data_IF_859724898998
#
_entry.id   IF_859724898998
#
_cell.length_a   1.000
_cell.length_b   1.000
_cell.length_c   1.000
_cell.angle_alpha   90.00
_cell.angle_beta   90.00
_cell.angle_gamma   90.00
#
_symmetry.space_group_name_H-M   'P 1'
#
loop_
_entity.id
_entity.type
_entity.pdbx_description
1 polymer ?
#
# COMPACT_ATOMS: atom_id res chain seq x y z
N UNK A 1 -2.89 7.20 -9.07
CA UNK A 1 -3.82 7.93 -9.11
C UNK A 1 -4.20 8.64 -9.72
N UNK A 2 -3.31 9.00 -10.94
CA UNK A 2 -4.28 9.71 -12.71
C UNK A 2 -4.93 8.77 -13.20
N UNK A 3 -4.77 7.30 -13.31
CA UNK A 3 -5.61 6.07 -14.60
C UNK A 3 -6.95 6.65 -14.40
N UNK A 4 -7.65 6.62 -15.56
CA UNK A 4 -9.03 6.92 -15.81
C UNK A 4 -9.80 6.34 -14.26
N UNK A 5 -9.34 5.22 -14.24
CA UNK A 5 -9.77 3.89 -13.02
C UNK A 5 -9.58 4.58 -11.75
N UNK A 6 -8.48 4.90 -11.31
CA UNK A 6 -8.55 5.78 -10.43
C UNK A 6 -9.04 6.86 -9.65
N UNK A 7 -9.35 7.84 -11.16
CA UNK A 7 -10.09 9.03 -10.33
C UNK A 7 -11.31 8.78 -10.68
N UNK A 8 -11.78 7.68 -11.21
CA UNK A 8 -13.25 6.99 -10.99
C UNK A 8 -13.56 6.45 -9.84
N UNK A 9 -12.72 5.81 -9.19
CA UNK A 9 -12.48 5.29 -7.56
C UNK A 9 -12.34 6.07 -6.34
N UNK A 10 -11.98 7.10 -7.14
CA UNK A 10 -11.82 8.94 -6.02
C UNK A 10 -12.65 9.58 -5.70
N UNK A 11 -13.70 9.61 -6.68
CA UNK A 11 -14.69 10.32 -7.39
C UNK A 11 -16.07 10.04 -6.81
N UNK A 12 -15.88 8.06 -6.97
CA UNK A 12 -16.87 7.26 -6.07
C UNK A 12 -16.86 7.42 -4.87
N UNK A 13 -15.33 7.58 -3.93
CA UNK A 13 -15.48 7.38 -2.69
C UNK A 13 -15.17 6.10 -2.35
N UNK A 14 -15.13 4.96 -3.40
CA UNK A 14 -14.94 3.55 -3.62
C UNK A 14 -13.01 3.75 -2.51
N UNK A 15 -12.01 4.54 -3.11
CA UNK A 15 -11.11 4.18 -2.69
C UNK A 15 -10.41 4.62 -1.32
N UNK A 16 -11.53 5.64 -1.24
CA UNK A 16 -11.47 6.19 0.86
C UNK A 16 -11.82 4.84 1.80
N UNK A 17 -13.19 4.05 0.99
CA UNK A 17 -13.67 2.65 1.85
C UNK A 17 -12.70 1.78 1.79
N UNK A 18 -11.66 1.40 0.39
CA UNK A 18 -10.60 0.76 0.56
C UNK A 18 -9.49 1.04 1.12
N UNK A 19 -9.52 1.88 1.47
CA UNK A 19 -7.96 2.51 2.41
C UNK A 19 -8.46 2.26 3.94
N UNK A 20 -9.87 2.82 4.52
CA UNK A 20 -10.28 2.11 5.90
C UNK A 20 -11.10 0.35 5.62
N UNK A 21 -10.89 0.01 4.70
CA UNK A 21 -10.56 -1.26 4.87
C UNK A 21 -9.10 -2.26 5.38
N UNK A 22 -8.51 -1.36 4.45
CA UNK A 22 -7.02 -2.01 4.30
C UNK A 22 -6.44 -2.05 5.64
N UNK A 23 -6.60 -0.65 6.43
CA UNK A 23 -5.98 -0.45 7.61
C UNK A 23 -6.96 -1.23 8.87
N UNK A 24 -7.80 -1.55 8.90
CA UNK A 24 -9.27 -2.89 9.79
C UNK A 24 -8.81 -3.92 9.51
N UNK A 25 -7.99 -4.67 7.98
CA UNK A 25 -7.68 -5.48 8.17
C UNK A 25 -5.90 -6.49 8.56
N UNK A 26 -5.58 -5.25 8.79
CA UNK A 26 -4.02 -5.01 9.38
C UNK A 26 -3.06 -4.74 8.64
N UNK A 27 -3.87 -4.37 7.47
CA UNK A 27 -2.78 -4.46 6.23
C UNK A 27 -1.38 -3.02 6.39
N UNK A 28 -0.17 -2.96 5.74
CA UNK A 28 0.05 -2.23 6.16
C UNK A 28 0.15 -1.20 4.16
N UNK A 29 -0.42 -0.08 4.36
CA UNK A 29 -0.27 0.87 3.42
C UNK A 29 1.19 1.80 3.28
N UNK A 30 1.33 2.25 2.26
CA UNK A 30 2.27 3.34 1.86
C UNK A 30 1.93 4.32 0.97
N UNK A 31 2.41 5.22 0.54
CA UNK A 31 2.13 6.35 -0.38
C UNK A 31 3.58 6.38 -1.02
N UNK A 32 3.51 6.95 -2.16
CA UNK A 32 4.79 7.62 -3.29
C UNK A 32 4.33 9.06 -3.33
N UNK A 33 5.13 9.89 -2.85
CA UNK A 33 5.03 11.55 -4.08
C UNK A 33 5.51 11.21 -5.25
N UNK A 34 5.34 12.63 -6.30
CA UNK A 34 5.44 12.21 -7.55
C UNK A 34 6.92 12.22 -7.86
N UNK A 35 7.05 11.59 -8.95
CA UNK A 35 8.36 11.62 -9.65
C UNK A 35 9.45 13.36 -9.32
N UNK A 36 10.57 12.78 -8.89
CA UNK A 36 11.72 13.14 -8.63
C UNK A 36 12.60 13.34 -7.97
N UNK A 37 13.47 13.82 -7.11
CA UNK A 37 14.42 13.43 -6.36
C UNK A 37 14.27 13.64 -4.76
N UNK A 38 15.00 13.06 -3.79
CA UNK A 38 14.33 12.94 -2.61
C UNK A 38 15.60 14.71 -2.01
N UNK A 39 15.81 14.80 -3.01
CA UNK A 39 16.91 16.70 -2.52
C UNK A 39 15.62 17.72 -2.36
N UNK A 40 14.76 17.42 -3.39
CA UNK A 40 13.52 18.20 -4.29
C UNK A 40 12.04 18.33 -3.03
N UNK A 41 11.93 19.01 -2.20
CA UNK A 41 10.75 19.28 -1.54
C UNK A 41 9.77 20.28 -1.95
N UNK A 42 8.75 20.26 -2.25
CA UNK A 42 6.97 20.96 -2.75
C UNK A 42 7.30 22.35 -1.80
N UNK A 43 6.90 23.15 -2.09
CA UNK A 43 6.61 24.33 -1.54
C UNK A 43 5.66 23.83 0.30
N UNK A 44 5.13 22.97 0.16
CA UNK A 44 4.09 22.05 0.85
C UNK A 44 4.46 21.13 1.97
N UNK A 45 6.10 20.94 2.04
CA UNK A 45 6.64 20.52 2.63
C UNK A 45 6.74 18.75 2.59
N UNK A 46 6.69 18.58 0.82
CA UNK A 46 6.28 17.04 1.15
C UNK A 46 7.88 16.77 -0.64
N UNK A 47 8.20 15.87 0.54
CA UNK A 47 9.63 15.23 -0.55
C UNK A 47 9.63 14.47 -1.60
N UNK A 48 10.19 14.97 -3.13
CA UNK A 48 9.75 14.00 -4.58
C UNK A 48 10.24 12.90 -3.95
N UNK A 49 9.86 12.55 -4.90
CA UNK A 49 10.56 10.56 -5.51
C UNK A 49 10.64 9.94 -4.21
N UNK A 50 9.96 10.38 -3.22
CA UNK A 50 9.67 9.49 -2.16
C UNK A 50 8.60 8.86 -1.54
N UNK A 51 9.39 7.59 -0.99
CA UNK A 51 8.05 6.52 -0.04
C UNK A 51 7.50 6.93 1.44
N UNK A 52 6.75 7.17 1.70
CA UNK A 52 6.02 7.17 2.65
C UNK A 52 5.31 6.25 3.28
N UNK A 53 4.84 6.12 5.01
CA UNK A 53 4.10 5.54 5.41
C UNK A 53 3.20 5.87 6.28
N UNK A 54 1.76 5.07 5.74
CA UNK A 54 0.43 5.87 5.79
C UNK A 54 -0.27 5.20 6.70
N UNK A 55 0.31 5.79 8.24
CA UNK A 55 -0.23 5.10 9.63
C UNK A 55 -1.56 4.97 9.98
N UNK A 56 -2.21 6.17 9.97
CA UNK A 56 -3.71 6.16 10.15
C UNK A 56 -4.33 6.50 9.41
N UNK A 57 -5.80 6.58 9.00
CA UNK A 57 -6.82 6.33 7.86
C UNK A 57 -8.36 6.67 8.61
N UNK A 58 -8.71 8.08 9.09
CA UNK A 58 -10.02 8.22 9.77
C UNK A 58 -11.31 9.01 9.52
N UNK A 59 -12.13 8.82 9.80
CA UNK A 59 -13.23 9.71 9.16
C UNK A 59 -13.57 10.46 10.61
N UNK A 60 -13.53 11.61 10.77
CA UNK A 60 -14.05 12.31 12.19
C UNK A 60 -14.80 13.44 12.21
N UNK A 61 -15.94 13.56 12.60
CA UNK A 61 -16.67 15.04 12.59
C UNK A 61 -16.52 15.63 10.85
N UNK A 62 -17.02 14.46 10.02
CA UNK A 62 -16.80 14.90 8.73
C UNK A 62 -15.85 15.04 7.94
N UNK A 63 -14.67 14.84 8.88
CA UNK A 63 -13.31 14.62 8.07
C UNK A 63 -12.59 14.09 7.82
N UNK A 64 -12.17 13.47 6.52
CA UNK A 64 -11.33 12.50 6.13
C UNK A 64 -9.88 12.86 6.34
N UNK A 65 -9.45 12.44 7.52
CA UNK A 65 -8.12 12.67 7.61
C UNK A 65 -6.85 11.53 7.61
N UNK A 66 -5.51 11.42 7.11
CA UNK A 66 -5.20 10.13 6.69
C UNK A 66 -3.39 10.88 7.41
N UNK A 67 -3.12 10.17 8.68
CA UNK A 67 -1.47 10.53 9.26
C UNK A 67 -0.23 9.16 8.39
N UNK A 68 0.21 10.59 8.42
CA UNK A 68 2.06 9.71 7.30
C UNK A 68 2.84 9.82 8.05
N UNK A 69 4.06 9.13 7.38
CA UNK A 69 5.06 9.13 8.37
C UNK A 69 6.21 9.20 6.93
N UNK A 70 6.92 10.81 7.09
CA UNK A 70 8.35 10.59 6.26
C UNK A 70 9.30 9.52 7.00
N UNK A 71 10.37 8.80 6.72
CA UNK A 71 10.93 7.70 7.08
C UNK A 71 12.29 8.60 7.60
N UNK A 72 12.23 9.11 6.95
CA UNK A 72 13.78 10.48 6.59
C UNK A 72 13.67 10.66 8.33
N UNK A 73 12.52 11.41 8.57
CA UNK A 73 12.27 12.65 10.33
C UNK A 73 13.20 13.36 9.71
N UNK A 74 13.54 13.90 8.89
CA UNK A 74 14.62 15.32 8.42
C UNK A 74 14.09 16.39 8.22
N UNK A 75 13.31 17.11 9.54
CA UNK A 75 12.97 17.93 10.02
C UNK A 75 11.60 18.56 8.93
N UNK A 76 11.75 18.07 7.56
CA UNK A 76 10.61 18.50 6.56
C UNK A 76 9.47 17.93 6.60
N UNK A 77 8.55 18.71 7.48
CA UNK A 77 7.15 17.73 7.41
C UNK A 77 5.96 18.76 6.78
N UNK A 78 4.42 18.47 6.67
CA UNK A 78 3.78 18.75 5.79
C UNK A 78 3.48 20.04 6.44
N UNK A 79 2.90 21.36 6.08
CA UNK A 79 3.22 22.44 6.28
C UNK A 79 1.41 23.36 5.65
N UNK A 80 1.19 22.67 5.29
CA UNK A 80 -0.74 22.77 5.45
C UNK A 80 -1.29 22.56 6.51
N UNK A 81 -2.97 22.37 6.03
CA UNK A 81 -4.14 22.33 7.12
C UNK A 81 -3.46 20.94 7.53
N UNK A 82 -4.20 20.88 9.29
CA UNK A 82 -3.73 19.42 9.56
C UNK A 82 -2.50 19.36 9.85
N UNK A 83 -1.49 19.86 9.34
CA UNK A 83 0.23 19.94 10.10
C UNK A 83 -0.14 20.54 11.75
N UNK A 84 0.87 20.07 12.63
CA UNK A 84 1.35 19.50 13.77
C UNK A 84 0.93 20.92 14.02
N UNK A 85 1.03 22.40 13.72
CA UNK A 85 0.68 24.06 14.16
C UNK A 85 -0.02 24.23 13.61
N UNK A 86 -1.13 23.39 12.92
CA UNK A 86 -2.55 23.88 11.88
C UNK A 86 -3.46 24.75 12.98
N UNK A 87 -4.07 25.51 12.63
CA UNK A 87 -4.93 25.85 13.49
C UNK A 87 -6.58 25.51 13.41
N UNK A 88 -6.36 24.34 12.46
CA UNK A 88 -7.85 23.50 12.21
C UNK A 88 -7.79 22.30 13.51
N UNK A 89 -6.59 22.26 13.89
CA UNK A 89 -7.03 21.66 15.24
C UNK A 89 -7.78 22.10 16.29
N UNK A 90 -8.70 21.26 17.28
CA UNK A 90 -9.60 21.73 18.44
C UNK A 90 -9.25 20.62 19.34
N UNK A 91 -9.16 21.07 20.72
CA UNK A 91 -9.01 19.87 21.63
C UNK A 91 -9.44 18.73 21.33
N UNK A 92 -10.99 18.90 20.72
CA UNK A 92 -11.70 17.64 20.51
C UNK A 92 -11.32 16.59 19.59
N UNK A 93 -10.51 17.45 18.60
CA UNK A 93 -10.22 16.06 17.50
C UNK A 93 -8.64 15.94 17.80
N UNK A 94 -7.66 16.58 18.38
CA UNK A 94 -6.80 16.14 19.08
C UNK A 94 -6.78 15.06 19.89
N UNK A 95 -8.16 15.31 20.91
CA UNK A 95 -8.24 13.75 21.77
C UNK A 95 -9.10 12.52 21.03
N UNK A 96 -9.66 12.67 20.37
CA UNK A 96 -10.40 11.70 19.42
C UNK A 96 -9.89 11.10 18.85
N UNK A 97 -8.35 11.71 17.70
CA UNK A 97 -7.31 11.54 16.60
C UNK A 97 -6.34 10.89 17.72
N UNK A 98 -5.71 11.21 18.75
CA UNK A 98 -4.85 11.01 19.78
C UNK A 98 -3.64 12.00 19.28
N UNK A 99 -3.98 13.17 18.60
CA UNK A 99 -2.60 13.41 17.85
C UNK A 99 -1.87 14.15 19.16
N UNK A 100 -0.69 13.92 19.34
CA UNK A 100 0.14 14.71 19.96
C UNK A 100 1.23 15.54 19.28
N UNK A 101 1.21 17.03 19.51
CA UNK A 101 1.70 17.69 18.26
C UNK A 101 3.37 17.57 18.88
N UNK A 102 4.15 16.71 17.83
CA UNK A 102 5.88 16.49 18.11
C UNK A 102 6.43 16.89 16.71
N UNK A 103 7.23 18.28 17.26
CA UNK A 103 7.87 18.84 16.20
C UNK A 103 9.22 17.60 15.90
N UNK A 104 9.18 17.13 14.75
CA UNK A 104 10.11 16.47 13.72
C UNK A 104 10.45 15.50 13.86
N UNK A 105 9.32 14.25 14.05
CA UNK A 105 9.15 12.81 14.27
C UNK A 105 8.82 12.50 12.56
N UNK A 106 8.57 13.28 11.90
CA UNK A 106 8.36 13.16 10.06
C UNK A 106 6.78 12.37 10.06
N UNK A 107 6.29 12.65 11.07
CA UNK A 107 4.43 12.22 11.23
C UNK A 107 3.48 13.16 11.95
N UNK A 108 2.84 13.38 10.26
CA UNK A 108 1.77 14.53 10.10
C UNK A 108 0.23 13.85 9.78
N UNK A 109 -0.63 14.56 9.85
CA UNK A 109 -1.79 14.56 9.22
C UNK A 109 -2.25 15.59 8.38
N UNK A 110 -2.95 15.15 7.41
CA UNK A 110 -3.47 15.58 6.40
C UNK A 110 -4.80 15.25 5.90
N UNK A 111 -5.74 16.39 4.90
CA UNK A 111 -6.66 16.12 4.36
C UNK A 111 -6.59 15.12 3.96
N UNK A 112 -7.71 13.85 3.58
CA UNK A 112 -7.93 13.34 2.52
C UNK A 112 -7.84 13.66 0.43
N UNK A 113 -8.17 15.01 0.69
CA UNK A 113 -7.85 15.88 -0.33
C UNK A 113 -6.60 16.40 -0.62
N UNK A 114 -6.01 17.06 0.21
CA UNK A 114 -5.13 17.23 -0.02
C UNK A 114 -3.56 15.95 -0.13
N UNK A 115 -3.96 15.07 0.52
CA UNK A 115 -3.72 13.74 0.12
C UNK A 115 -3.17 13.33 -1.94
N UNK A 116 -4.88 12.90 -1.66
CA UNK A 116 -4.82 13.56 -3.56
C UNK A 116 -4.21 14.33 -4.72
N UNK A 117 -3.95 15.40 -3.86
CA UNK A 117 -3.10 16.53 -4.21
C UNK A 117 -1.84 16.16 -4.83
N UNK A 118 -1.20 15.76 -3.42
CA UNK A 118 0.46 15.67 -3.30
C UNK A 118 0.64 14.24 -3.16
N UNK A 119 -0.15 13.26 -3.61
CA UNK A 119 0.70 11.79 -3.97
C UNK A 119 0.03 11.31 -5.11
N UNK A 120 1.12 10.56 -5.41
CA UNK A 120 0.78 10.09 -6.90
C UNK A 120 0.56 8.26 -6.64
N UNK A 121 1.00 7.39 -5.73
CA UNK A 121 1.20 6.14 -5.35
C UNK A 121 0.61 5.80 -4.24
N UNK A 122 -0.13 4.67 -4.02
CA UNK A 122 -0.72 4.05 -3.05
C UNK A 122 -0.13 3.05 -3.31
N UNK A 123 0.30 2.67 -1.82
CA UNK A 123 1.37 0.73 -2.22
C UNK A 123 0.48 -0.10 -1.13
N UNK A 124 0.09 -1.30 -1.10
CA UNK A 124 -0.61 -2.09 0.00
C UNK A 124 0.09 -3.06 0.26
N UNK A 125 0.81 -3.31 0.99
CA UNK A 125 1.46 -5.35 1.93
C UNK A 125 0.24 -5.56 2.38
N UNK A 126 -0.46 -6.50 2.03
CA UNK A 126 -1.16 -7.35 2.42
C UNK A 126 -0.38 -8.23 3.47
N UNK A 127 -1.02 -8.57 4.69
CA UNK A 127 -0.41 -9.33 5.58
C UNK A 127 -1.35 -10.44 6.00
N UNK A 128 -1.02 -11.69 5.32
CA UNK A 128 -2.08 -12.97 5.81
C UNK A 128 -1.61 -13.44 6.86
N UNK A 129 -2.19 -14.46 7.78
CA UNK A 129 -1.89 -15.06 9.37
C UNK A 129 -1.29 -16.27 8.26
N UNK A 130 -0.14 -17.14 8.82
CA UNK A 130 0.47 -18.08 8.26
C UNK A 130 -1.07 -19.06 7.72
N UNK A 131 -2.05 -19.19 8.56
CA UNK A 131 -2.46 -20.46 8.06
C UNK A 131 -3.47 -20.80 6.95
N UNK A 132 -3.33 -19.13 5.98
CA UNK A 132 -4.45 -18.70 5.51
C UNK A 132 -2.94 -18.25 3.75
N UNK A 133 -1.66 -19.05 4.11
CA UNK A 133 -1.04 -18.97 3.28
C UNK A 133 -0.34 -20.33 2.65
N UNK A 134 -0.98 -20.50 1.65
CA UNK A 134 0.03 -21.76 0.72
C UNK A 134 0.60 -21.49 -0.69
N UNK A 135 1.91 -22.22 -0.03
CA UNK A 135 3.25 -21.77 -1.27
C UNK A 135 3.65 -22.64 -2.10
N UNK A 136 3.24 -22.84 -3.39
CA UNK A 136 3.90 -23.99 -3.82
C UNK A 136 5.56 -23.71 -5.31
N UNK A 137 6.69 -23.98 -4.91
CA UNK A 137 7.72 -23.96 -5.22
C UNK A 137 7.51 -24.79 -6.78
N UNK A 138 7.89 -24.48 -7.87
CA UNK A 138 8.01 -25.06 -9.26
C UNK A 138 8.93 -24.18 -9.98
N UNK A 139 9.31 -24.98 -11.22
CA UNK A 139 10.33 -24.52 -12.41
C UNK A 139 9.75 -24.37 -13.38
N UNK A 140 10.04 -23.71 -14.23
CA UNK A 140 9.50 -23.90 -15.71
C UNK A 140 10.96 -24.22 -16.43
N UNK A 141 11.02 -25.32 -16.86
CA UNK A 141 12.44 -25.99 -17.13
C UNK A 141 12.34 -27.30 -18.64
N UNK A 142 12.65 -26.92 -19.97
CA UNK A 142 12.44 -27.96 -20.73
C UNK A 142 11.09 -28.07 -21.34
N UNK A 143 10.65 -29.26 -21.18
CA UNK A 143 9.03 -29.41 -21.49
C UNK A 143 8.09 -28.87 -20.77
N UNK A 144 8.16 -28.52 -19.07
CA UNK A 144 7.61 -27.51 -18.61
C UNK A 144 7.68 -25.84 -19.10
N UNK A 145 8.39 -25.29 -19.68
CA UNK A 145 8.69 -24.15 -20.04
C UNK A 145 7.30 -23.90 -21.25
N UNK A 146 6.40 -24.13 -21.37
CA UNK A 146 5.07 -24.22 -21.96
C UNK A 146 5.21 -22.48 -22.85
N UNK A 147 5.47 -21.07 -22.36
CA UNK A 147 4.67 -20.07 -22.37
C UNK A 147 3.97 -19.18 -22.12
N UNK A 148 3.45 -17.99 -22.62
CA UNK A 148 1.77 -17.47 -22.20
C UNK A 148 1.05 -18.29 -23.37
N UNK A 149 -0.13 -17.87 -22.96
CA UNK A 149 -1.76 -18.75 -23.79
C UNK A 149 -1.05 -18.39 -25.30
N UNK A 150 -0.58 -17.39 -25.91
CA UNK A 150 0.03 -17.50 -27.68
C UNK A 150 0.64 -18.49 -28.20
N UNK A 151 0.97 -19.58 -27.14
CA UNK A 151 1.66 -20.71 -27.64
C UNK A 151 0.81 -21.97 -27.64
N UNK A 152 1.63 -22.55 -28.58
CA UNK A 152 0.77 -24.07 -28.37
C UNK A 152 1.07 -24.75 -26.91
N UNK A 153 2.31 -24.80 -26.71
CA UNK A 153 2.82 -25.72 -25.67
C UNK A 153 2.17 -25.42 -24.78
N UNK A 154 1.41 -24.09 -24.24
CA UNK A 154 1.32 -22.98 -22.88
C UNK A 154 0.38 -24.16 -21.67
N UNK A 155 -0.37 -25.62 -22.13
CA UNK A 155 -0.77 -26.46 -21.39
C UNK A 155 0.29 -27.41 -20.49
N UNK A 156 1.32 -27.12 -21.05
CA UNK A 156 2.66 -28.02 -20.44
C UNK A 156 3.00 -27.12 -19.17
N UNK A 157 3.08 -25.91 -18.89
CA UNK A 157 3.39 -25.26 -17.80
C UNK A 157 2.62 -26.11 -16.41
N UNK A 158 3.18 -26.18 -15.47
CA UNK A 158 3.06 -26.47 -14.26
C UNK A 158 1.13 -25.74 -14.00
N UNK A 159 0.56 -26.95 -13.64
CA UNK A 159 -0.89 -26.27 -13.22
C UNK A 159 -1.21 -27.00 -11.78
N UNK A 160 -1.74 -25.84 -11.25
CA UNK A 160 -2.24 -26.12 -9.53
C UNK A 160 -3.83 -26.06 -10.09
N UNK A 161 -4.42 -26.78 -8.96
CA UNK A 161 -5.44 -26.91 -8.64
C UNK A 161 -6.26 -26.22 -7.07
N UNK A 162 -6.98 -25.29 -6.97
CA UNK A 162 -7.92 -24.34 -6.29
C UNK A 162 -8.67 -24.91 -5.65
N UNK A 163 -9.15 -25.57 -4.65
CA UNK A 163 -10.29 -26.02 -3.94
C UNK A 163 -10.79 -25.60 -2.60
N UNK A 164 -12.09 -24.82 -2.82
CA UNK A 164 -12.49 -24.21 -1.58
C UNK A 164 -13.64 -25.49 -0.89
N UNK A 165 -13.20 -25.67 0.55
CA UNK A 165 -13.63 -26.79 1.38
C UNK A 165 -14.44 -26.38 2.96
N UNK A 166 -15.11 -26.98 3.40
CA UNK A 166 -16.28 -26.23 4.46
C UNK A 166 -17.13 -26.16 3.95
N UNK A 167 -18.15 -25.69 5.28
CA UNK A 167 -19.26 -25.17 5.62
C UNK A 167 -19.02 -22.98 4.50
N UNK A 168 -18.08 -23.15 4.66
CA UNK A 168 -18.16 -21.38 3.98
C UNK A 168 -17.81 -21.59 2.76
N UNK A 169 -17.45 -22.77 1.86
CA UNK A 169 -17.46 -23.05 0.82
C UNK A 169 -18.40 -22.25 -0.24
N UNK A 170 -19.48 -22.39 0.29
CA UNK A 170 -21.21 -22.34 -0.05
C UNK A 170 -20.87 -20.14 0.07
N UNK A 171 -20.30 -19.46 0.11
CA UNK A 171 -20.11 -18.16 0.37
C UNK A 171 -19.04 -17.38 -0.27
N UNK A 172 -18.90 -16.72 -1.25
CA UNK A 172 -18.33 -16.07 -2.25
C UNK A 172 -16.99 -16.02 -1.58
N UNK A 173 -15.37 -16.46 -1.78
CA UNK A 173 -14.49 -16.17 -1.46
C UNK A 173 -13.68 -15.52 -2.18
N UNK A 174 -12.67 -14.62 -1.70
CA UNK A 174 -11.87 -13.84 -2.35
C UNK A 174 -10.32 -14.32 -2.38
N UNK A 175 -9.79 -15.11 -3.22
CA UNK A 175 -8.50 -15.86 -3.69
C UNK A 175 -7.60 -14.65 -4.23
N UNK A 176 -6.42 -14.49 -3.61
CA UNK A 176 -5.07 -13.63 -3.96
C UNK A 176 -4.07 -14.30 -4.58
N UNK A 177 -3.85 -14.42 -5.97
CA UNK A 177 -2.56 -15.20 -6.21
C UNK A 177 -1.69 -14.33 -6.60
N UNK A 178 -0.41 -14.79 -5.66
CA UNK A 178 0.76 -14.07 -6.25
C UNK A 178 1.56 -14.95 -6.88
N UNK A 179 2.36 -14.96 -7.98
CA UNK A 179 3.83 -15.87 -8.87
C UNK A 179 4.86 -15.23 -8.42
N UNK A 180 5.62 -15.43 -8.15
CA UNK A 180 6.87 -14.54 -7.63
C UNK A 180 7.63 -15.57 -8.77
N UNK A 181 8.99 -14.87 -9.27
CA UNK A 181 10.58 -15.65 -9.97
C UNK A 181 11.18 -15.43 -9.18
N UNK A 182 11.47 -16.56 -8.43
CA UNK A 182 12.84 -16.28 -7.61
C UNK A 182 13.77 -16.59 -8.50
N UNK A 183 14.92 -15.60 -8.68
CA UNK A 183 16.64 -15.24 -9.39
C UNK A 183 17.38 -16.34 -8.42
N UNK A 184 17.68 -17.53 -8.45
CA UNK A 184 18.14 -18.20 -8.54
C UNK A 184 19.97 -17.72 -8.58
N UNK A 185 20.55 -17.87 -7.73
CA UNK A 185 22.23 -17.49 -7.71
C UNK A 185 22.65 -18.68 -7.27
N UNK A 186 23.51 -19.53 -8.49
CA UNK A 186 23.69 -20.53 -8.27
C UNK A 186 24.52 -20.22 -7.04
N UNK A 187 24.42 -20.54 -5.69
CA UNK A 187 26.05 -20.83 -5.26
C UNK A 187 26.25 -22.41 -5.52
N UNK A 188 27.71 -21.77 -6.08
CA UNK A 188 28.51 -23.12 -5.87
C UNK A 188 29.01 -23.31 -4.88
N UNK A 189 28.48 -24.34 -4.55
CA UNK A 189 29.18 -25.11 -2.65
C UNK A 189 30.61 -25.11 -3.09
N UNK A 190 31.81 -24.50 -2.95
CA UNK A 190 32.79 -24.91 -2.99
C UNK A 190 32.89 -25.74 -1.86
N UNK A 191 33.10 -27.77 -2.28
CA UNK A 191 33.25 -27.94 -0.91
C UNK A 191 34.95 -27.45 -0.34
N UNK A 192 34.72 -27.72 0.90
CA UNK A 192 36.07 -28.09 1.30
C UNK A 192 36.26 -29.41 1.69
#
# INVERSE_FOLDING_TARGET
MRSAQAQIDLASGRLWSQLLRFKQEGFLVGAGSPSGSDVHISSSGIVQGHAYSLLQVREVDSHKLVQIRNPWADEVEWNGPWSDASPEWTDRLKHKLKHIPQSKDGIFWMSWQDFQVHFRSIYVCRVYPPEMRYAFQGQWRGYSAGGCQDYETWHQNPQFLLMATGSDASFPIHVFITLTQGVGFSRTSIQS
#
